data_IF_441396213384
#
_entry.id   IF_441396213384
#
_cell.length_a   1.000
_cell.length_b   1.000
_cell.length_c   1.000
_cell.angle_alpha   90.00
_cell.angle_beta   90.00
_cell.angle_gamma   90.00
#
_symmetry.space_group_name_H-M   'P 1'
#
loop_
_entity.id
_entity.type
_entity.pdbx_description
1 polymer ?
#
# COMPACT_ATOMS: atom_id res chain seq x y z
N UNK A 1 13.30 -4.55 4.81
CA UNK A 1 12.36 -4.74 6.08
C UNK A 1 12.17 -5.94 5.42
N UNK A 2 12.60 -6.98 6.62
CA UNK A 2 12.48 -8.66 6.71
C UNK A 2 10.89 -9.03 6.16
N UNK A 3 11.02 -10.13 5.49
CA UNK A 3 9.87 -10.57 4.72
C UNK A 3 8.87 -11.20 6.18
N UNK A 4 9.14 -11.31 6.96
CA UNK A 4 8.48 -12.16 8.71
C UNK A 4 7.66 -11.32 9.61
N UNK A 5 8.54 -9.87 9.32
CA UNK A 5 8.25 -8.35 9.85
C UNK A 5 7.18 -7.24 8.75
N UNK A 6 7.57 -7.86 7.39
CA UNK A 6 6.12 -7.65 6.56
C UNK A 6 5.43 -7.84 6.57
N UNK A 7 5.02 -9.55 6.17
CA UNK A 7 3.84 -10.20 6.01
C UNK A 7 3.13 -10.20 7.42
N UNK A 8 3.87 -10.04 8.41
CA UNK A 8 2.86 -9.68 9.67
C UNK A 8 2.43 -8.11 9.86
N UNK A 9 2.62 -7.32 9.77
CA UNK A 9 2.29 -6.26 9.17
C UNK A 9 0.96 -6.10 8.36
N UNK A 10 1.55 -6.67 6.58
CA UNK A 10 0.53 -6.94 5.60
C UNK A 10 -0.69 -7.77 6.20
N UNK A 11 -0.75 -8.84 7.02
CA UNK A 11 -1.60 -9.15 7.53
C UNK A 11 -2.48 -8.19 8.83
N UNK A 12 -2.04 -7.72 9.63
CA UNK A 12 -2.63 -6.83 10.56
C UNK A 12 -3.20 -6.10 9.88
N UNK A 13 -2.70 -5.51 8.89
CA UNK A 13 -3.80 -4.40 7.83
C UNK A 13 -4.44 -5.17 7.14
N UNK A 14 -4.27 -5.99 6.54
CA UNK A 14 -5.09 -6.36 5.24
C UNK A 14 -6.13 -7.91 5.85
N UNK A 15 -5.59 -8.66 6.78
CA UNK A 15 -6.93 -9.65 7.37
C UNK A 15 -8.64 -8.99 7.36
N UNK A 16 -8.53 -8.29 7.36
CA UNK A 16 -10.05 -7.48 7.95
C UNK A 16 -10.13 -6.78 6.64
N UNK A 17 -9.82 -6.97 5.30
CA UNK A 17 -10.10 -6.33 4.54
C UNK A 17 -10.11 -7.39 2.88
N UNK A 18 -9.31 -8.63 3.50
CA UNK A 18 -9.04 -10.19 2.63
C UNK A 18 -8.21 -9.93 1.64
N UNK A 19 -7.63 -9.33 1.84
CA UNK A 19 -5.59 -8.85 0.89
C UNK A 19 -4.76 -10.42 1.27
N UNK A 20 -4.53 -11.01 -0.11
CA UNK A 20 -4.10 -11.98 0.12
C UNK A 20 -3.10 -12.69 -0.47
N UNK A 21 -2.57 -11.56 -1.75
CA UNK A 21 -1.81 -11.66 -2.60
C UNK A 21 -0.39 -11.57 -2.35
N UNK A 22 0.13 -10.89 -1.53
CA UNK A 22 1.22 -11.33 -1.10
C UNK A 22 1.43 -12.72 -0.09
N UNK A 23 0.58 -13.01 0.43
CA UNK A 23 0.28 -14.48 1.36
C UNK A 23 0.73 -15.77 0.42
N UNK A 24 0.23 -15.65 -0.92
CA UNK A 24 0.76 -16.39 -1.70
C UNK A 24 1.59 -16.94 -2.66
N UNK A 25 2.41 -15.34 -2.59
CA UNK A 25 3.62 -15.11 -3.02
C UNK A 25 4.29 -16.35 -2.72
N UNK A 26 5.63 -17.08 -3.48
CA UNK A 26 6.37 -17.98 -2.83
C UNK A 26 7.51 -16.95 -2.15
N UNK A 27 8.14 -17.54 -1.41
CA UNK A 27 9.08 -16.43 -0.38
C UNK A 27 10.32 -16.44 -0.94
N UNK A 28 10.51 -16.81 -2.15
CA UNK A 28 11.59 -16.34 -2.99
C UNK A 28 11.60 -15.33 -3.73
N UNK A 29 10.59 -15.07 -4.31
CA UNK A 29 9.99 -13.94 -5.29
C UNK A 29 9.78 -12.60 -3.82
N UNK A 30 9.36 -12.79 -3.18
CA UNK A 30 8.34 -11.49 -2.01
C UNK A 30 10.24 -11.20 -1.48
N UNK A 31 11.21 -12.19 -1.16
CA UNK A 31 12.63 -11.84 -0.65
C UNK A 31 13.03 -11.08 -1.89
N UNK A 32 13.18 -11.05 -2.84
CA UNK A 32 13.93 -10.35 -3.90
C UNK A 32 12.95 -9.52 -4.26
N UNK A 33 11.90 -9.36 -4.03
CA UNK A 33 10.40 -7.93 -4.48
C UNK A 33 11.21 -6.74 -2.79
N UNK A 34 11.33 -7.56 -1.95
CA UNK A 34 11.98 -6.52 -0.67
C UNK A 34 13.12 -6.07 -0.91
N UNK A 35 13.75 -6.68 -1.36
CA UNK A 35 15.45 -6.78 -1.69
C UNK A 35 15.69 -5.95 -2.54
N UNK A 36 14.53 -5.17 -3.94
CA UNK A 36 15.02 -4.74 -4.70
C UNK A 36 14.41 -3.15 -5.01
N UNK A 37 14.62 -2.63 -5.75
CA UNK A 37 14.59 -1.50 -5.79
C UNK A 37 13.56 -0.53 -6.76
N UNK A 38 12.61 -1.42 -6.99
CA UNK A 38 11.48 -1.80 -7.96
C UNK A 38 10.50 -1.26 -7.17
N UNK A 39 10.05 -1.77 -5.96
CA UNK A 39 9.22 -1.56 -4.93
C UNK A 39 9.69 -0.56 -3.16
N UNK A 40 9.13 0.75 -3.13
CA UNK A 40 9.46 1.19 -2.33
C UNK A 40 8.24 1.25 -1.31
N UNK A 41 9.00 0.77 -0.12
CA UNK A 41 7.62 0.91 1.26
C UNK A 41 7.95 1.90 2.43
N UNK A 42 6.76 1.89 2.57
CA UNK A 42 6.88 3.57 3.44
C UNK A 42 6.30 2.84 4.48
N UNK A 43 6.60 2.53 6.11
CA UNK A 43 6.16 2.46 7.02
C UNK A 43 6.34 3.12 8.36
N UNK A 44 4.76 3.17 8.60
CA UNK A 44 4.89 4.50 9.72
C UNK A 44 4.94 3.50 11.35
N UNK A 45 5.85 3.93 12.14
CA UNK A 45 6.07 3.53 13.25
C UNK A 45 6.10 4.63 14.18
N UNK A 46 5.39 4.29 15.35
CA UNK A 46 5.36 4.51 16.72
C UNK A 46 6.53 4.97 17.22
N UNK A 47 6.65 5.79 18.46
CA UNK A 47 7.99 5.90 19.77
C UNK A 47 8.19 4.92 19.89
N UNK A 48 7.89 3.63 19.82
CA UNK A 48 8.44 2.13 20.43
C UNK A 48 9.25 1.31 19.67
N UNK A 49 8.86 2.07 18.07
CA UNK A 49 8.96 1.47 17.21
C UNK A 49 8.61 0.08 16.00
N UNK A 50 7.30 -0.04 16.86
CA UNK A 50 5.92 -0.47 16.17
C UNK A 50 5.30 0.09 14.82
N UNK A 51 5.41 -1.42 13.89
CA UNK A 51 4.54 -0.62 12.97
C UNK A 51 3.30 -0.63 13.21
N UNK A 52 2.98 0.79 12.32
CA UNK A 52 1.27 0.74 12.64
C UNK A 52 0.82 0.95 11.33
N UNK A 53 1.37 1.19 10.06
CA UNK A 53 1.01 1.02 8.85
C UNK A 53 1.77 0.73 7.85
N UNK A 54 1.66 1.17 6.48
CA UNK A 54 2.50 1.30 5.40
C UNK A 54 1.51 1.73 3.94
N UNK A 55 2.70 2.36 3.15
CA UNK A 55 2.65 2.64 1.77
C UNK A 55 3.12 1.68 1.27
N UNK A 56 2.67 1.33 0.14
CA UNK A 56 3.77 0.54 -1.27
C UNK A 56 3.64 0.49 -2.13
N UNK A 57 4.55 1.08 -2.99
CA UNK A 57 4.63 1.70 -4.32
C UNK A 57 5.18 0.64 -5.25
N UNK A 58 4.84 0.65 -6.28
CA UNK A 58 5.80 -0.42 -7.41
C UNK A 58 6.34 0.54 -8.72
N UNK A 59 7.37 0.70 -8.92
CA UNK A 59 8.07 1.50 -9.68
C UNK A 59 8.43 0.70 -10.95
N UNK A 60 8.13 -0.77 -11.25
CA UNK A 60 8.61 -1.36 -11.88
C UNK A 60 8.29 -0.84 -13.84
N UNK A 61 7.28 -0.12 -13.26
CA UNK A 61 6.89 -0.14 -14.95
C UNK A 61 7.11 2.19 -14.84
N UNK A 62 8.63 2.49 -13.80
CA UNK A 62 8.82 4.22 -14.31
C UNK A 62 8.76 4.57 -15.47
N UNK A 63 8.37 5.44 -16.05
CA UNK A 63 7.38 6.70 -15.21
C UNK A 63 6.01 6.45 -14.77
N UNK A 64 5.51 5.75 -14.42
CA UNK A 64 4.30 5.26 -13.71
C UNK A 64 4.78 4.81 -12.45
N UNK A 65 4.22 4.93 -11.79
CA UNK A 65 4.00 4.56 -10.04
C UNK A 65 2.77 4.12 -9.72
N UNK A 66 2.27 2.85 -9.31
CA UNK A 66 1.34 2.29 -8.59
C UNK A 66 1.31 2.20 -7.58
N UNK A 67 0.51 2.93 -6.38
CA UNK A 67 -0.07 2.34 -4.76
C UNK A 67 -0.15 1.08 -4.87
N UNK A 68 0.59 0.07 -4.23
CA UNK A 68 0.00 -1.25 -4.11
C UNK A 68 -1.03 -1.71 -3.01
N UNK A 69 -0.58 -1.23 -2.46
CA UNK A 69 -1.07 -1.40 -0.82
C UNK A 69 -0.35 0.13 0.47
N UNK A 70 -2.13 -0.02 0.60
CA UNK A 70 -1.92 1.01 1.64
C UNK A 70 -2.99 0.90 2.64
N UNK A 71 -2.76 1.08 4.68
CA UNK A 71 -3.37 0.82 5.28
C UNK A 71 -2.52 0.86 6.59
N UNK A 72 -3.54 1.20 7.65
CA UNK A 72 -3.39 0.85 8.67
C UNK A 72 -3.53 -0.23 9.49
N UNK A 73 -2.79 -0.73 10.96
CA UNK A 73 -3.82 -1.56 11.42
C UNK A 73 -4.70 -1.13 12.24
N UNK A 74 -5.77 -2.10 12.86
CA UNK A 74 -6.89 -1.33 13.12
C UNK A 74 -6.54 -0.18 14.35
N UNK A 75 -5.81 -1.02 14.92
CA UNK A 75 -5.74 0.51 16.57
C UNK A 75 -5.07 1.55 16.48
N UNK A 76 -4.83 1.71 15.06
CA UNK A 76 -4.39 2.74 14.57
C UNK A 76 -5.30 3.62 13.74
N UNK A 77 -6.18 3.27 13.24
CA UNK A 77 -7.27 4.34 12.48
C UNK A 77 -7.78 4.93 13.26
N UNK A 78 -8.37 6.03 13.08
CA UNK A 78 -9.28 7.05 13.23
C UNK A 78 -9.15 8.50 13.90
N UNK A 79 -6.94 8.38 13.56
CA UNK A 79 -6.45 9.00 14.88
C UNK A 79 -5.55 10.30 13.59
N UNK A 80 -6.35 10.41 12.36
CA UNK A 80 -5.61 11.09 11.12
C UNK A 80 -4.31 10.60 11.00
N UNK A 81 -4.08 9.51 11.29
CA UNK A 81 -2.38 8.95 10.32
C UNK A 81 -2.33 8.72 9.81
N UNK A 82 -3.31 7.99 8.67
CA UNK A 82 -3.63 7.64 6.97
C UNK A 82 -3.21 8.37 6.20
N UNK A 83 -4.16 9.70 6.28
CA UNK A 83 -4.01 10.84 5.34
C UNK A 83 -2.08 11.25 5.62
N UNK A 84 -1.98 11.48 6.63
CA UNK A 84 -0.48 11.51 7.08
C UNK A 84 0.45 11.36 6.30
N UNK A 85 0.30 9.91 6.67
CA UNK A 85 1.15 8.64 6.30
C UNK A 85 1.30 8.99 4.05
N UNK A 86 -0.04 8.39 3.96
CA UNK A 86 0.04 9.17 2.67
C UNK A 86 0.52 10.09 1.37
N UNK A 87 0.31 11.31 2.50
CA UNK A 87 0.92 12.67 1.69
C UNK A 87 2.12 12.33 2.16
N UNK A 88 2.95 12.00 3.29
CA UNK A 88 4.44 11.93 3.19
C UNK A 88 4.76 11.16 2.11
N UNK A 89 3.91 9.48 1.72
CA UNK A 89 4.57 8.98 0.75
C UNK A 89 4.28 9.27 -0.37
N UNK A 90 3.48 10.23 -0.46
CA UNK A 90 3.34 10.53 -2.26
C UNK A 90 4.13 11.72 -2.50
N UNK A 91 4.94 12.66 -1.13
CA UNK A 91 5.70 13.54 -1.48
C UNK A 91 7.10 12.78 -1.76
N UNK A 92 7.57 11.73 -1.25
CA UNK A 92 8.59 10.99 -1.47
C UNK A 92 8.70 10.39 -2.91
N UNK A 93 7.41 9.56 -3.32
CA UNK A 93 7.58 9.11 -4.75
C UNK A 93 7.64 10.71 -5.78
N UNK A 94 7.08 11.83 -5.61
CA UNK A 94 7.26 12.40 -6.56
C UNK A 94 8.35 13.50 -6.89
N UNK A 95 9.34 13.29 -5.70
CA UNK A 95 10.61 13.46 -6.33
C UNK A 95 11.32 13.26 -7.55
N UNK A 96 11.21 11.95 -7.84
CA UNK A 96 11.79 11.19 -8.98
C UNK A 96 11.24 11.90 -10.26
N UNK A 97 9.62 12.72 -9.77
CA UNK A 97 9.24 13.30 -11.11
C UNK A 97 8.85 12.25 -12.08
N UNK A 98 7.93 11.14 -11.40
CA UNK A 98 6.91 10.46 -12.52
C UNK A 98 5.86 11.15 -13.36
N UNK A 99 5.67 10.58 -14.34
CA UNK A 99 4.26 10.84 -15.18
C UNK A 99 3.15 10.83 -14.73
N UNK A 100 2.86 9.89 -13.72
CA UNK A 100 1.84 9.76 -12.96
C UNK A 100 2.01 8.55 -11.60
N UNK A 101 1.13 8.81 -10.27
CA UNK A 101 1.04 7.64 -9.70
C UNK A 101 -0.57 7.17 -9.49
N UNK A 102 -0.69 6.09 -10.15
CA UNK A 102 -2.06 5.74 -9.92
C UNK A 102 -2.26 4.62 -8.96
N UNK A 103 -3.64 3.85 -8.41
CA UNK A 103 -4.02 3.00 -7.73
C UNK A 103 -5.03 2.34 -8.28
N UNK A 104 -5.74 1.29 -7.83
CA UNK A 104 -6.87 0.44 -8.17
C UNK A 104 -7.39 -0.15 -6.35
N UNK A 105 -8.24 0.39 -6.58
CA UNK A 105 -9.04 0.18 -5.10
C UNK A 105 -10.51 -0.16 -5.87
N UNK A 106 -10.73 -1.41 -4.84
CA UNK A 106 -12.24 -2.32 -4.93
C UNK A 106 -13.07 -2.47 -3.29
N UNK A 107 -13.85 -3.11 -3.75
CA UNK A 107 -15.04 -3.27 -2.64
C UNK A 107 -14.81 -4.07 -1.57
N UNK A 108 -13.35 -4.61 -1.22
CA UNK A 108 -12.76 -5.29 0.10
C UNK A 108 -11.67 -4.32 0.24
N UNK A 109 -11.60 -2.81 0.22
CA UNK A 109 -10.65 -1.83 0.61
C UNK A 109 -11.49 -1.32 1.29
N UNK A 110 -10.36 -0.78 2.69
CA UNK A 110 -11.08 0.05 3.95
C UNK A 110 -12.16 0.76 3.50
N UNK A 111 -13.44 0.84 4.16
CA UNK A 111 -14.44 1.92 3.32
C UNK A 111 -13.85 3.37 3.18
N UNK A 112 -13.27 4.09 4.66
CA UNK A 112 -13.06 5.45 4.38
C UNK A 112 -11.13 5.83 3.03
N UNK A 113 -11.26 4.22 3.15
CA UNK A 113 -10.14 4.48 1.49
C UNK A 113 -9.90 5.36 0.62
N UNK A 114 -11.68 4.89 -0.26
CA UNK A 114 -11.67 5.80 -1.45
C UNK A 114 -11.46 7.67 -0.75
N UNK A 115 -12.16 7.84 0.00
CA UNK A 115 -12.25 9.81 0.57
C UNK A 115 -10.54 9.88 0.56
N UNK A 116 -10.17 9.08 1.32
CA UNK A 116 -8.63 9.35 1.94
C UNK A 116 -7.80 9.60 0.63
N UNK A 117 -7.88 8.62 -0.55
CA UNK A 117 -7.54 8.88 -1.85
C UNK A 117 -7.76 10.18 -2.61
N UNK A 118 -9.14 10.19 -2.53
CA UNK A 118 -9.79 11.75 -3.17
C UNK A 118 -8.97 13.18 -2.67
N UNK A 119 -9.05 12.97 -1.13
CA UNK A 119 -8.64 14.05 -0.99
C UNK A 119 -7.04 14.13 -0.50
N UNK A 120 -6.31 13.24 -0.89
CA UNK A 120 -5.11 13.15 -1.54
C UNK A 120 -4.78 13.94 -2.73
N UNK A 121 -5.49 13.96 -3.59
CA UNK A 121 -5.65 14.10 -5.37
C UNK A 121 -5.61 13.64 -6.01
N UNK A 122 -6.09 12.09 -5.95
CA UNK A 122 -6.59 10.79 -6.62
C UNK A 122 -7.80 11.14 -7.45
N UNK A 123 -8.19 10.77 -9.32
CA UNK A 123 -8.97 11.04 -9.40
C UNK A 123 -9.74 9.39 -9.81
N UNK A 124 -10.80 8.80 -9.98
CA UNK A 124 -11.36 8.12 -10.66
C UNK A 124 -11.10 8.16 -12.07
N UNK A 125 -10.42 7.51 -13.10
CA UNK A 125 -9.70 7.47 -14.20
C UNK A 125 -11.00 6.20 -15.23
N UNK A 126 -10.96 5.66 -14.56
CA UNK A 126 -11.07 3.66 -15.39
C UNK A 126 -12.43 3.36 -14.49
N UNK A 127 -13.61 2.81 -14.18
CA UNK A 127 -14.58 1.70 -13.19
C UNK A 127 -14.81 0.60 -14.34
N UNK A 128 -14.70 -0.97 -13.48
CA UNK A 128 -14.47 -2.11 -14.66
C UNK A 128 -15.12 -3.02 -13.33
N UNK A 129 -15.48 -3.65 -13.72
CA UNK A 129 -15.90 -5.14 -12.65
C UNK A 129 -15.08 -5.97 -13.86
N UNK A 130 -14.32 -6.93 -12.55
CA UNK A 130 -13.16 -7.22 -12.56
C UNK A 130 -13.55 -8.93 -11.94
N UNK A 131 -13.76 -9.80 -12.62
CA UNK A 131 -13.75 -11.61 -11.45
C UNK A 131 -12.24 -11.25 -10.22
N UNK A 132 -12.58 -12.12 -9.26
CA UNK A 132 -12.17 -12.60 -8.55
C UNK A 132 -10.71 -12.94 -9.13
N UNK A 133 -9.42 -12.88 -8.25
CA UNK A 133 -8.65 -13.85 -8.55
C UNK A 133 -9.07 -15.37 -8.64
N UNK A 134 -8.34 -16.03 -9.51
CA UNK A 134 -8.91 -18.02 -8.87
C UNK A 134 -7.63 -18.51 -7.75
N UNK A 135 -8.57 -18.92 -6.91
CA UNK A 135 -7.34 -19.41 -6.23
C UNK A 135 -6.91 -20.74 -6.04
#
# INVERSE_FOLDING_TARGET
MARSAYLALYRHVGAPLRWDQRLKMPATELDALLAGESLHLYVLRDVSGEALGFCEFDRGAFPQIELKNFGLVPQAQGRGLGPWLLATALQGEWRSNPDRIWLHTDEWDHPAARSVYERAGFRVFDERDEPADPL
#
